data_IF_136756137621
#
_entry.id   IF_136756137621
#
_cell.length_a   1.000
_cell.length_b   1.000
_cell.length_c   1.000
_cell.angle_alpha   90.00
_cell.angle_beta   90.00
_cell.angle_gamma   90.00
#
_symmetry.space_group_name_H-M   'P 1'
#
loop_
_entity.id
_entity.type
_entity.pdbx_description
1 polymer ?
#
# COMPACT_ATOMS: atom_id res chain seq x y z
N UNK A 1 -59.29 -11.19 36.99
CA UNK A 1 -58.25 -11.59 36.66
C UNK A 1 -58.55 -11.13 34.82
N UNK A 2 -57.39 -10.03 34.40
CA UNK A 2 -57.35 -9.91 33.29
C UNK A 2 -55.77 -9.30 33.47
N UNK A 3 -54.56 -9.71 32.79
CA UNK A 3 -53.30 -9.64 32.55
C UNK A 3 -53.33 -8.68 31.53
N UNK A 4 -53.06 -7.13 31.83
CA UNK A 4 -51.91 -6.53 30.93
C UNK A 4 -50.59 -6.47 30.77
N UNK A 5 -50.51 -6.87 30.00
CA UNK A 5 -48.97 -7.23 29.36
C UNK A 5 -48.51 -5.88 29.84
N UNK A 6 -47.28 -5.98 30.55
CA UNK A 6 -45.95 -4.90 30.75
C UNK A 6 -45.17 -4.31 29.09
N UNK A 7 -45.78 -3.59 28.42
CA UNK A 7 -44.54 -3.36 27.44
C UNK A 7 -43.28 -2.85 27.61
N UNK A 8 -42.17 -3.79 28.03
CA UNK A 8 -41.06 -3.58 28.11
C UNK A 8 -40.93 -2.41 26.87
N UNK A 9 -39.75 -1.68 27.03
CA UNK A 9 -39.16 -0.79 26.19
C UNK A 9 -38.23 -1.47 25.97
N UNK A 10 -37.81 -2.65 25.08
CA UNK A 10 -36.19 -2.60 24.26
C UNK A 10 -35.61 -1.80 23.76
N UNK A 11 -34.77 -0.79 24.66
CA UNK A 11 -34.02 0.02 24.32
C UNK A 11 -32.67 -0.92 23.43
N UNK A 12 -33.09 -0.75 21.82
CA UNK A 12 -31.66 -0.99 20.92
C UNK A 12 -30.75 -0.16 20.80
N UNK A 13 -30.44 -0.45 21.72
CA UNK A 13 -29.10 0.72 21.64
C UNK A 13 -27.84 0.41 20.56
N UNK A 14 -28.31 0.85 19.35
CA UNK A 14 -27.59 0.94 17.91
C UNK A 14 -26.19 1.42 18.59
N UNK A 15 -25.34 0.86 18.38
CA UNK A 15 -23.61 0.73 18.99
C UNK A 15 -23.44 0.90 17.48
N UNK A 16 -23.43 2.05 17.03
CA UNK A 16 -22.80 2.74 15.53
C UNK A 16 -21.19 2.51 16.41
N UNK A 17 -20.73 1.19 15.56
CA UNK A 17 -19.41 1.03 15.41
C UNK A 17 -19.23 1.80 14.25
N UNK A 18 -18.83 3.23 14.42
CA UNK A 18 -17.63 3.73 13.35
C UNK A 18 -16.76 3.30 12.68
N UNK A 19 -16.91 2.17 11.98
CA UNK A 19 -15.95 1.47 11.09
C UNK A 19 -15.24 2.87 10.76
N UNK A 20 -14.43 3.16 10.94
CA UNK A 20 -13.22 4.76 10.21
C UNK A 20 -12.79 3.71 9.22
N UNK A 21 -13.42 4.08 8.21
CA UNK A 21 -12.61 3.56 6.93
C UNK A 21 -11.21 4.10 7.03
N UNK A 22 -10.31 3.13 6.39
CA UNK A 22 -8.89 3.06 6.66
C UNK A 22 -8.58 4.42 5.89
N UNK A 23 -7.52 5.09 6.12
CA UNK A 23 -7.23 6.33 5.48
C UNK A 23 -6.57 6.27 3.77
N UNK A 24 -6.39 4.68 3.73
CA UNK A 24 -5.99 4.36 2.55
C UNK A 24 -6.94 4.03 1.11
N UNK A 25 -7.98 4.06 1.63
CA UNK A 25 -9.20 3.89 0.84
C UNK A 25 -9.94 5.46 0.05
N UNK A 26 -9.86 6.69 0.38
CA UNK A 26 -9.01 7.54 -0.57
C UNK A 26 -8.15 8.01 -1.38
N UNK A 27 -7.67 7.35 -0.80
CA UNK A 27 -6.21 7.65 -1.63
C UNK A 27 -6.83 7.52 -3.26
N UNK A 28 -5.81 7.67 -4.48
CA UNK A 28 -6.21 7.52 -5.62
C UNK A 28 -5.56 6.09 -5.67
N UNK A 29 -5.44 5.60 -6.89
CA UNK A 29 -4.61 4.36 -7.27
C UNK A 29 -3.23 4.55 -7.84
N UNK A 30 -3.26 6.11 -8.21
CA UNK A 30 -2.04 6.40 -8.51
C UNK A 30 -0.59 6.59 -7.44
N UNK A 31 -1.55 7.24 -6.65
CA UNK A 31 -0.75 7.49 -5.43
C UNK A 31 -0.45 6.15 -3.89
N UNK A 32 -1.47 5.11 -4.73
CA UNK A 32 -1.52 3.60 -3.93
C UNK A 32 -0.36 2.88 -4.45
N UNK A 33 -0.28 2.99 -5.51
CA UNK A 33 0.97 2.31 -6.18
C UNK A 33 2.09 3.33 -6.67
N UNK A 34 1.86 4.41 -6.38
CA UNK A 34 3.47 4.67 -6.23
C UNK A 34 4.07 4.71 -4.64
N UNK A 35 2.94 4.15 -3.55
CA UNK A 35 3.27 3.91 -2.34
C UNK A 35 3.56 2.59 -1.98
N UNK A 36 3.02 1.65 -2.86
CA UNK A 36 3.30 0.57 -3.12
C UNK A 36 4.57 0.21 -3.77
N UNK A 37 4.72 0.53 -4.77
CA UNK A 37 6.27 1.04 -5.23
C UNK A 37 7.40 1.18 -4.21
N UNK A 38 7.43 2.37 -3.08
CA UNK A 38 8.05 2.62 -2.67
C UNK A 38 8.36 1.34 -0.97
N UNK A 39 7.16 0.87 -0.75
CA UNK A 39 7.29 -0.45 0.16
C UNK A 39 7.60 -1.24 -0.23
N UNK A 40 7.89 -1.74 -1.30
CA UNK A 40 8.41 -2.95 -2.24
C UNK A 40 9.92 -2.93 -2.64
N UNK A 41 10.61 -1.79 -3.07
CA UNK A 41 12.04 -1.05 -2.99
C UNK A 41 12.26 -1.18 -1.74
N UNK A 42 11.75 -0.86 -0.59
CA UNK A 42 12.44 -0.55 0.83
C UNK A 42 12.70 -1.75 1.42
N UNK A 43 11.63 -2.86 1.37
CA UNK A 43 11.42 -4.23 1.63
C UNK A 43 12.63 -4.95 0.96
N UNK A 44 12.59 -4.54 -0.48
CA UNK A 44 14.30 -5.60 -1.70
C UNK A 44 15.24 -4.91 -0.42
N UNK A 45 15.57 -3.34 -0.83
CA UNK A 45 16.89 -3.02 -0.21
C UNK A 45 17.21 -3.25 1.27
N UNK A 46 16.05 -3.62 2.31
CA UNK A 46 16.55 -3.52 3.17
C UNK A 46 16.33 -5.11 3.83
N UNK A 47 15.84 -6.28 2.71
CA UNK A 47 15.74 -7.49 3.05
C UNK A 47 16.48 -8.05 4.54
N UNK A 48 15.87 -8.48 5.33
CA UNK A 48 16.04 -9.49 6.81
C UNK A 48 15.71 -8.54 7.97
N UNK A 49 15.56 -6.92 7.52
CA UNK A 49 15.66 -6.03 8.60
C UNK A 49 14.27 -5.93 8.80
N UNK A 50 13.65 -5.28 10.77
CA UNK A 50 12.60 -5.45 11.04
C UNK A 50 11.50 -3.68 9.67
N UNK A 51 12.40 -2.97 9.26
CA UNK A 51 11.76 -2.00 8.10
C UNK A 51 11.29 -2.78 7.01
N UNK A 52 11.88 -3.98 6.60
CA UNK A 52 11.87 -4.53 5.75
C UNK A 52 9.91 -5.75 6.21
N UNK A 53 9.89 -6.21 7.01
CA UNK A 53 8.75 -6.44 7.73
C UNK A 53 7.57 -5.53 7.62
N UNK A 54 8.21 -4.68 8.02
CA UNK A 54 6.80 -3.17 8.21
C UNK A 54 6.54 -2.87 6.43
N UNK A 55 7.60 -2.60 5.56
CA UNK A 55 7.37 -2.82 4.55
C UNK A 55 6.27 -3.74 3.70
N UNK A 56 7.02 -4.65 3.72
CA UNK A 56 6.04 -5.97 3.45
C UNK A 56 4.76 -5.82 3.99
N UNK A 57 4.14 -5.12 5.14
CA UNK A 57 2.88 -5.25 5.52
C UNK A 57 2.47 -3.41 4.97
N UNK A 58 2.84 -2.33 4.62
CA UNK A 58 2.62 -1.89 4.20
C UNK A 58 2.16 -2.20 2.09
N UNK A 59 2.75 -2.51 2.00
CA UNK A 59 3.25 -2.59 0.48
C UNK A 59 1.51 -3.69 -0.16
N UNK A 60 1.44 -4.71 1.10
CA UNK A 60 0.19 -5.14 0.73
C UNK A 60 -0.65 -4.11 1.28
N UNK A 61 -0.85 -3.81 2.23
CA UNK A 61 -1.85 -2.69 2.46
C UNK A 61 -2.56 -1.34 1.38
N UNK A 62 -1.40 -0.84 0.86
CA UNK A 62 -1.59 -0.38 -0.62
C UNK A 62 -1.90 -1.40 -1.62
N UNK A 63 -1.84 -2.64 -1.55
CA UNK A 63 -2.23 -3.07 -2.82
C UNK A 63 -4.15 -3.89 -2.18
N UNK A 64 -4.02 -3.85 -1.34
CA UNK A 64 -5.24 -4.61 -1.30
C UNK A 64 -6.52 -2.76 -1.29
N UNK A 65 -6.12 -1.82 -1.19
CA UNK A 65 -7.33 -0.58 -1.30
C UNK A 65 -6.91 -0.12 -2.65
N UNK A 66 -6.12 -0.55 -4.00
CA UNK A 66 -6.20 -0.28 -5.15
C UNK A 66 -7.46 -0.95 -5.91
N UNK A 67 -7.72 -0.32 -6.92
CA UNK A 67 -8.73 -0.76 -8.24
C UNK A 67 -7.85 -1.48 -9.25
N UNK A 68 -6.62 -1.21 -9.18
CA UNK A 68 -5.77 -1.56 -10.34
C UNK A 68 -5.72 -3.31 -10.40
N UNK A 69 -5.25 -3.79 -11.75
CA UNK A 69 -5.06 -5.07 -11.68
C UNK A 69 -4.23 -5.73 -10.84
N UNK A 70 -3.88 -7.21 -10.44
CA UNK A 70 -3.00 -7.91 -10.17
C UNK A 70 -1.95 -8.26 -10.55
N UNK A 71 -1.67 -8.18 -11.75
CA UNK A 71 -0.99 -8.28 -12.85
C UNK A 71 0.55 -7.30 -12.60
N UNK A 72 0.15 -6.23 -12.59
CA UNK A 72 0.85 -4.22 -12.44
C UNK A 72 1.70 -4.32 -11.33
N UNK A 73 0.95 -5.11 -10.04
CA UNK A 73 1.64 -5.59 -8.86
C UNK A 73 2.70 -6.66 -9.33
N UNK A 74 2.58 -7.25 -9.46
CA UNK A 74 3.47 -8.24 -9.95
C UNK A 74 5.11 -7.72 -10.84
N UNK A 75 4.22 -7.38 -11.89
CA UNK A 75 5.33 -6.91 -13.07
C UNK A 75 6.56 -5.68 -12.16
N UNK A 76 5.91 -4.86 -11.37
CA UNK A 76 6.79 -3.87 -10.54
C UNK A 76 7.84 -4.54 -9.61
N UNK A 77 7.67 -5.86 -8.72
CA UNK A 77 8.07 -6.74 -8.12
C UNK A 77 8.99 -7.54 -8.87
N UNK A 78 8.60 -7.84 -10.08
CA UNK A 78 9.52 -8.45 -11.10
C UNK A 78 10.90 -7.41 -11.88
N UNK A 79 10.05 -6.10 -11.93
CA UNK A 79 11.25 -5.34 -11.55
C UNK A 79 12.23 -4.91 -10.98
N UNK A 80 11.93 -5.07 -9.79
CA UNK A 80 12.93 -4.84 -8.52
C UNK A 80 13.58 -5.82 -8.68
N UNK A 81 13.35 -7.09 -8.34
CA UNK A 81 13.98 -8.45 -8.34
C UNK A 81 15.29 -8.24 -9.73
N UNK A 82 14.83 -7.90 -11.15
CA UNK A 82 15.46 -8.31 -11.59
C UNK A 82 16.42 -7.02 -12.34
N UNK A 83 16.16 -6.12 -11.36
CA UNK A 83 17.16 -4.53 -11.69
C UNK A 83 18.80 -5.00 -10.72
N UNK A 84 19.65 -4.93 -11.82
CA UNK A 84 20.83 -4.55 -11.48
C UNK A 84 21.12 -3.21 -10.56
N UNK A 85 20.67 -2.73 -10.11
CA UNK A 85 20.28 -1.13 -9.03
C UNK A 85 21.29 -0.81 -8.88
N UNK A 86 22.19 0.00 -9.50
CA UNK A 86 23.97 0.71 -9.37
C UNK A 86 23.13 1.52 -7.81
N UNK A 87 24.14 1.42 -6.82
CA UNK A 87 24.06 1.91 -5.74
C UNK A 87 24.05 3.37 -5.32
N UNK A 88 23.09 3.93 -5.23
CA UNK A 88 23.47 5.30 -4.85
C UNK A 88 24.31 5.49 -3.99
N UNK A 89 25.27 6.73 -3.90
CA UNK A 89 25.85 6.88 -3.31
C UNK A 89 26.39 8.23 -2.92
N UNK A 90 26.03 9.15 -1.38
CA UNK A 90 26.52 10.06 -0.74
C UNK A 90 27.58 10.42 -0.97
N UNK A 91 28.37 11.72 -1.27
CA UNK A 91 29.61 12.18 -0.90
C UNK A 91 30.36 11.93 -0.30
N UNK A 92 30.20 11.23 0.83
CA UNK A 92 31.09 10.82 1.88
C UNK A 92 31.52 9.21 1.41
N UNK A 93 30.80 8.46 0.46
CA UNK A 93 30.51 7.31 0.00
C UNK A 93 29.31 6.18 0.75
N UNK A 94 28.97 6.73 1.20
CA UNK A 94 27.56 5.79 2.45
C UNK A 94 26.45 5.41 1.25
N UNK A 95 26.47 4.44 0.85
CA UNK A 95 24.86 3.77 0.14
C UNK A 95 23.84 4.85 1.07
N UNK A 96 23.07 5.00 0.22
CA UNK A 96 21.85 5.79 0.25
C UNK A 96 20.50 5.26 -0.40
N UNK A 97 20.39 4.16 0.07
CA UNK A 97 19.06 2.98 -0.19
C UNK A 97 17.73 3.77 -0.41
N UNK A 98 17.44 4.62 0.38
CA UNK A 98 16.44 5.44 0.65
C UNK A 98 16.02 6.44 -0.04
N UNK A 99 16.74 6.93 -0.81
CA UNK A 99 17.21 8.13 -1.89
C UNK A 99 17.03 7.02 -3.14
N UNK A 100 17.24 6.10 -3.02
CA UNK A 100 16.85 5.32 -4.48
C UNK A 100 15.63 5.32 -4.51
N UNK A 101 15.01 4.15 -3.46
CA UNK A 101 13.60 3.79 -3.63
C UNK A 101 12.55 4.95 -3.81
N UNK A 102 12.84 6.32 -3.06
CA UNK A 102 12.13 7.48 -3.22
C UNK A 102 11.84 7.98 -4.85
N UNK A 103 13.33 8.23 -5.68
CA UNK A 103 13.16 8.28 -6.66
C UNK A 103 12.56 6.99 -7.66
N UNK A 104 13.36 5.34 -7.00
CA UNK A 104 12.11 4.60 -8.21
C UNK A 104 11.07 4.98 -8.06
N UNK A 105 10.10 5.22 -6.60
CA UNK A 105 8.61 5.44 -6.87
C UNK A 105 7.73 6.40 -7.75
N UNK A 106 8.73 7.35 -7.97
CA UNK A 106 7.99 8.40 -8.66
C UNK A 106 9.02 8.62 -10.03
N UNK A 107 9.57 7.40 -10.61
CA UNK A 107 10.24 7.41 -11.78
C UNK A 107 9.21 7.22 -13.10
N UNK A 108 10.33 6.83 -14.22
CA UNK A 108 9.06 7.22 -15.58
C UNK A 108 8.72 5.20 -15.44
N UNK A 109 9.29 4.56 -15.12
CA UNK A 109 9.20 3.15 -15.33
C UNK A 109 7.84 2.93 -14.71
N UNK A 110 7.72 3.55 -13.42
CA UNK A 110 6.49 2.90 -12.40
C UNK A 110 5.39 3.82 -12.95
N UNK A 111 5.78 4.66 -13.89
CA UNK A 111 4.33 5.84 -14.19
C UNK A 111 3.96 4.95 -15.13
N UNK A 112 5.14 4.17 -16.42
CA UNK A 112 4.11 3.20 -17.39
C UNK A 112 3.72 2.39 -17.10
N UNK A 113 4.03 1.72 -16.28
CA UNK A 113 3.54 0.88 -15.38
C UNK A 113 2.20 0.81 -14.94
N UNK A 114 2.19 2.42 -14.04
CA UNK A 114 0.68 2.33 -13.51
C UNK A 114 -0.30 2.87 -14.81
N UNK A 115 0.49 3.72 -15.78
CA UNK A 115 -0.59 4.32 -17.08
C UNK A 115 -1.18 3.14 -17.85
N UNK A 116 -0.37 2.34 -17.79
CA UNK A 116 -0.67 0.52 -18.71
C UNK A 116 -1.91 0.33 -18.59
N UNK A 117 -1.53 -0.13 -16.73
CA UNK A 117 -2.52 -1.24 -15.87
C UNK A 117 -4.12 0.09 -15.83
N UNK A 118 -3.93 1.02 -15.55
CA UNK A 118 -5.06 2.24 -15.88
C UNK A 118 -6.19 2.19 -16.74
N UNK A 119 -5.06 1.93 -18.01
CA UNK A 119 -5.69 1.81 -19.54
C UNK A 119 -6.48 0.47 -19.62
N UNK A 120 -6.35 -0.64 -18.99
CA UNK A 120 -6.97 -1.94 -19.00
C UNK A 120 -8.26 -1.78 -18.06
N UNK A 121 -8.72 -0.82 -17.05
CA UNK A 121 -9.82 -0.83 -16.45
C UNK A 121 -10.76 0.05 -17.82
#
# INVERSE_FOLDING_TARGET
MKTRILVGTIWVAVFSLGLNASPLSTQSDERLFKNFALSSCIATKYKGSDVAKDAVTAMQGYREFSDLPLEVFFDLSELLESGNTTAYKSKNGSVIELAYCIDFSNSDVVHKLYSKAKSEL
#
